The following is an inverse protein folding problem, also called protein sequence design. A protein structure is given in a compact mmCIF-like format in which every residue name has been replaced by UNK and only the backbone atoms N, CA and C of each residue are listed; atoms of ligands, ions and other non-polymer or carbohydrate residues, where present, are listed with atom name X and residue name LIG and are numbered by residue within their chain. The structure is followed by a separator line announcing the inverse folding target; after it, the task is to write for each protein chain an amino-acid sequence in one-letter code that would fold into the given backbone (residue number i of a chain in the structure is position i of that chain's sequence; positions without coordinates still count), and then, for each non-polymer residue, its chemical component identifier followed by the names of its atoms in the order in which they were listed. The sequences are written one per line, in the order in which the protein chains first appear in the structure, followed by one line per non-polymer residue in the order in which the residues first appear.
data_IF_795109539492
#
_entry.id   IF_795109539492
#
_cell.length_a   1.000
_cell.length_b   1.000
_cell.length_c   1.000
_cell.angle_alpha   90.00
_cell.angle_beta   90.00
_cell.angle_gamma   90.00
#
_symmetry.space_group_name_H-M   'P 1'
#
loop_
_entity.id
_entity.type
_entity.pdbx_description
1 polymer ?
#
# COMPACT_ATOMS: atom_id res chain seq x y z
N UNK A 1 -12.78 -1.36 8.35
CA UNK A 1 -12.44 0.07 7.93
C UNK A 1 -12.21 0.22 6.68
N UNK A 2 -12.12 1.03 6.22
CA UNK A 2 -11.32 1.25 5.33
C UNK A 2 -9.84 1.79 5.22
N UNK A 3 -8.68 1.01 4.66
CA UNK A 3 -7.39 1.26 4.83
C UNK A 3 -6.93 1.84 3.13
N UNK A 4 -6.04 3.20 2.86
CA UNK A 4 -5.06 3.25 1.78
C UNK A 4 -3.81 2.40 2.18
N UNK A 5 -3.77 1.57 1.16
CA UNK A 5 -2.05 1.05 1.01
C UNK A 5 -1.22 1.74 -0.05
N UNK A 6 -0.60 2.94 0.40
CA UNK A 6 0.46 3.41 -0.12
C UNK A 6 1.88 2.75 -0.61
N UNK A 7 1.40 2.55 -1.93
CA UNK A 7 2.63 1.71 -2.63
C UNK A 7 3.99 2.31 -3.04
N UNK A 8 5.19 2.24 -2.48
CA UNK A 8 6.04 2.75 -2.85
C UNK A 8 7.35 2.12 -3.05
N UNK A 9 8.60 1.76 -3.04
CA UNK A 9 9.03 1.12 -3.63
C UNK A 9 9.07 -0.59 -3.36
N UNK A 10 8.09 -0.74 -2.81
CA UNK A 10 7.73 -2.08 -2.29
C UNK A 10 6.13 -2.75 -3.08
N UNK A 11 6.18 -2.51 -4.51
CA UNK A 11 5.11 -3.27 -5.25
C UNK A 11 5.25 -4.43 -5.53
N UNK A 12 4.84 -4.72 -4.44
CA UNK A 12 4.79 -6.67 -4.31
C UNK A 12 3.36 -6.87 -3.12
N UNK A 13 2.67 -8.01 -3.40
CA UNK A 13 1.76 -8.33 -2.95
C UNK A 13 2.08 -9.62 -1.85
N UNK A 14 3.14 -10.13 -2.21
CA UNK A 14 3.77 -11.49 -1.32
C UNK A 14 4.82 -10.37 -0.38
N UNK A 15 5.02 -11.01 1.04
CA UNK A 15 5.72 -10.17 2.04
C UNK A 15 5.88 -9.09 2.38
N UNK A 16 4.30 -8.65 2.34
CA UNK A 16 4.40 -7.12 2.45
C UNK A 16 3.26 -6.56 4.04
N UNK A 17 4.04 -6.38 4.69
CA UNK A 17 3.64 -6.12 6.31
C UNK A 17 2.40 -5.24 6.31
N UNK A 18 2.71 -4.05 5.23
CA UNK A 18 1.55 -2.82 4.98
C UNK A 18 0.27 -3.23 4.80
N UNK A 19 0.47 -4.11 3.61
CA UNK A 19 -0.80 -5.22 2.84
C UNK A 19 -1.70 -5.81 3.84
N UNK A 20 -0.63 -6.86 4.36
CA UNK A 20 -1.48 -7.62 5.32
C UNK A 20 -2.01 -6.90 6.39
N UNK A 21 -1.56 -5.97 6.89
CA UNK A 21 -1.98 -5.69 8.16
C UNK A 21 -3.37 -4.78 7.33
N UNK A 22 -3.45 -3.77 6.46
CA UNK A 22 -4.70 -3.40 6.13
C UNK A 22 -5.49 -4.06 5.99
N UNK A 23 -5.12 -5.71 4.85
CA UNK A 23 -6.16 -6.41 4.88
C UNK A 23 -7.04 -7.16 5.91
N UNK A 24 -5.94 -7.23 7.47
CA UNK A 24 -7.09 -7.27 8.30
C UNK A 24 -8.04 -6.60 9.25
N UNK A 25 -7.91 -5.47 8.99
CA UNK A 25 -8.80 -3.97 9.07
C UNK A 25 -9.78 -4.17 8.50
N UNK A 26 -9.44 -4.49 7.10
CA UNK A 26 -11.05 -4.25 6.01
C UNK A 26 -10.54 -4.21 4.57
N UNK A 27 -11.51 -3.53 4.03
CA UNK A 27 -11.12 -3.15 2.73
C UNK A 27 -10.03 -2.44 2.50
N UNK A 28 -9.02 -2.44 1.29
CA UNK A 28 -7.97 -1.53 1.07
C UNK A 28 -7.84 -1.17 -0.67
N UNK A 29 -7.80 0.16 -0.88
CA UNK A 29 -7.13 0.81 -1.70
C UNK A 29 -6.06 1.19 -1.94
N UNK A 30 -5.53 0.21 -3.02
CA UNK A 30 -4.12 0.79 -3.33
C UNK A 30 -4.12 1.56 -3.82
N UNK A 31 -3.18 2.84 -3.25
CA UNK A 31 -2.57 3.81 -3.92
C UNK A 31 -1.30 4.45 -4.48
N UNK A 32 -0.38 4.93 -5.66
CA UNK A 32 0.46 5.03 -5.84
C UNK A 32 0.57 6.61 -6.17
N UNK A 33 1.92 7.42 -5.34
CA UNK A 33 1.82 8.38 -6.25
C UNK A 33 3.04 9.38 -6.72
N UNK A 34 3.03 9.48 -7.43
CA UNK A 34 4.33 10.12 -8.74
C UNK A 34 4.45 10.89 -8.32
N UNK A 35 5.55 11.10 -7.79
CA UNK A 35 6.33 12.53 -7.01
C UNK A 35 7.23 12.67 -7.84
N UNK A 36 7.46 13.87 -8.32
CA UNK A 36 7.96 14.65 -9.62
C UNK A 36 9.60 14.72 -8.71
N UNK A 37 9.63 14.76 -7.62
CA UNK A 37 11.23 14.64 -6.51
C UNK A 37 11.63 13.21 -5.96
N UNK A 38 10.69 11.96 -6.67
CA UNK A 38 10.91 10.79 -6.50
C UNK A 38 11.97 10.29 -7.19
N UNK A 39 13.20 10.26 -6.54
CA UNK A 39 14.45 9.34 -6.76
C UNK A 39 14.45 7.95 -7.07
#
# INVERSE_FOLDING_TARGET
MTSIWWIRRDLRLTDNLALHSALQAGSVIPTFILDPAFE
#
